data_IF_917992322248
#
_entry.id   IF_917992322248
#
_cell.length_a   1.000
_cell.length_b   1.000
_cell.length_c   1.000
_cell.angle_alpha   90.00
_cell.angle_beta   90.00
_cell.angle_gamma   90.00
#
_symmetry.space_group_name_H-M   'P 1'
#
loop_
_entity.id
_entity.type
_entity.pdbx_description
1 polymer ?
#
# COMPACT_ATOMS: atom_id res chain seq x y z
N UNK A 1 4.42 18.97 -13.61
CA UNK A 1 4.51 17.53 -14.15
C UNK A 1 4.24 17.60 -15.26
N UNK A 2 5.16 16.63 -16.16
CA UNK A 2 4.80 15.69 -17.26
C UNK A 2 3.92 14.65 -16.87
N UNK A 3 2.55 15.00 -18.00
CA UNK A 3 1.68 13.56 -17.76
C UNK A 3 1.55 12.23 -17.27
N UNK A 4 2.79 11.60 -17.65
CA UNK A 4 3.84 10.34 -17.50
C UNK A 4 4.10 10.20 -16.13
N UNK A 5 4.61 11.26 -15.75
CA UNK A 5 4.46 10.97 -14.08
C UNK A 5 3.33 11.04 -13.14
N UNK A 6 2.36 10.99 -13.45
CA UNK A 6 1.39 11.46 -12.36
C UNK A 6 0.82 9.77 -12.74
N UNK A 7 1.11 9.19 -14.27
CA UNK A 7 0.55 7.88 -13.99
C UNK A 7 1.80 6.71 -13.77
N UNK A 8 2.56 7.46 -13.58
CA UNK A 8 3.92 6.05 -12.89
C UNK A 8 3.86 6.52 -11.54
N UNK A 9 3.47 7.26 -10.85
CA UNK A 9 3.26 7.36 -9.99
C UNK A 9 1.84 6.24 -9.39
N UNK A 10 0.87 6.76 -10.16
CA UNK A 10 -0.10 5.72 -10.09
C UNK A 10 0.17 4.09 -10.10
N UNK A 11 0.92 3.85 -11.18
CA UNK A 11 1.63 2.55 -11.10
C UNK A 11 2.27 2.29 -9.63
N UNK A 12 2.84 3.02 -9.16
CA UNK A 12 3.71 2.39 -8.09
C UNK A 12 2.97 2.06 -7.32
N UNK A 13 2.03 2.76 -6.55
CA UNK A 13 0.97 3.14 -5.82
C UNK A 13 0.11 1.65 -5.85
N UNK A 14 -0.72 1.39 -6.94
CA UNK A 14 -1.43 0.24 -7.37
C UNK A 14 -1.04 -0.71 -7.07
N UNK A 15 0.48 -1.51 -7.13
CA UNK A 15 1.50 -2.16 -6.95
C UNK A 15 1.84 -2.10 -6.35
N UNK A 16 1.69 -1.57 -5.13
CA UNK A 16 2.80 -1.21 -4.02
C UNK A 16 1.44 -1.90 -2.88
N UNK A 17 0.43 -1.05 -3.32
CA UNK A 17 -0.87 -1.34 -2.30
C UNK A 17 -1.61 -2.61 -2.61
N UNK A 18 -1.68 -3.43 -3.85
CA UNK A 18 -1.71 -4.68 -3.98
C UNK A 18 -1.32 -5.55 -3.44
N UNK A 19 0.54 -5.19 -2.98
CA UNK A 19 1.43 -6.43 -2.53
C UNK A 19 0.95 -6.05 -1.26
N UNK A 20 0.61 -4.97 -0.55
CA UNK A 20 0.27 -4.88 0.80
C UNK A 20 -0.98 -5.64 1.16
N UNK A 21 -1.63 -6.09 0.50
CA UNK A 21 -3.17 -6.69 0.23
C UNK A 21 -3.04 -8.22 0.02
N UNK A 22 -2.18 -9.04 -1.05
CA UNK A 22 -2.04 -10.07 -1.04
C UNK A 22 -1.50 -10.96 -0.29
N UNK A 23 -2.40 -12.29 0.29
CA UNK A 23 -2.02 -13.55 1.54
C UNK A 23 -1.16 -14.29 0.89
N UNK A 24 -0.94 -14.50 -0.59
CA UNK A 24 -0.52 -15.39 -0.84
C UNK A 24 -0.58 -15.87 -2.68
N UNK A 25 0.14 -16.76 -3.36
CA UNK A 25 0.00 -16.57 -5.00
C UNK A 25 -1.37 -16.90 -5.10
N UNK A 26 -1.58 -16.18 -6.41
CA UNK A 26 -3.17 -16.57 -7.52
C UNK A 26 -4.15 -15.37 -6.58
N UNK A 27 -4.08 -14.16 -4.93
CA UNK A 27 -4.65 -14.01 -4.54
C UNK A 27 -4.72 -12.57 -4.74
N UNK A 28 -3.81 -12.06 -6.18
CA UNK A 28 -4.05 -10.62 -6.72
C UNK A 28 -5.52 -9.97 -7.12
N UNK A 29 -6.09 -10.29 -7.60
CA UNK A 29 -7.66 -10.30 -8.17
C UNK A 29 -8.29 -9.76 -6.73
N UNK A 30 -8.52 -10.69 -5.84
CA UNK A 30 -9.34 -10.66 -4.74
C UNK A 30 -8.65 -9.47 -3.74
N UNK A 31 -7.15 -9.21 -4.26
CA UNK A 31 -6.71 -8.48 -3.55
C UNK A 31 -7.69 -6.67 -3.70
N UNK A 32 -7.23 -6.74 -5.01
CA UNK A 32 -7.75 -5.57 -6.13
C UNK A 32 -9.33 -5.13 -5.97
N UNK A 33 -10.29 -6.85 -5.75
CA UNK A 33 -11.37 -6.50 -5.00
C UNK A 33 -11.78 -6.26 -3.45
N UNK A 34 -10.56 -6.29 -3.06
CA UNK A 34 -10.92 -5.87 -1.38
C UNK A 34 -10.65 -4.36 -1.53
N UNK A 35 -9.42 -3.66 -2.21
CA UNK A 35 -8.99 -2.87 -2.64
C UNK A 35 -9.97 -1.41 -3.16
N UNK A 36 -10.95 -1.94 -3.97
CA UNK A 36 -12.17 -1.52 -4.58
C UNK A 36 -13.38 -1.47 -3.85
N UNK A 37 -13.65 -2.14 -2.70
CA UNK A 37 -13.92 -1.98 -1.76
C UNK A 37 -14.55 -0.87 -0.37
N UNK A 38 -13.15 -1.39 0.09
CA UNK A 38 -12.65 -0.41 1.07
C UNK A 38 -12.14 1.04 0.85
N UNK A 39 -11.50 0.97 -0.60
CA UNK A 39 -11.21 2.50 -0.56
C UNK A 39 -12.18 3.03 -1.98
N UNK A 40 -12.50 2.25 -2.43
CA UNK A 40 -13.31 3.20 -4.03
C UNK A 40 -12.82 3.56 -4.94
N UNK A 41 -11.33 2.76 -4.80
CA UNK A 41 -10.34 2.45 -5.92
C UNK A 41 -10.99 1.35 -7.24
N UNK A 42 -11.87 1.88 -8.24
CA UNK A 42 -12.15 0.50 -9.31
C UNK A 42 -11.18 -0.44 -9.74
N UNK A 43 -11.92 -1.93 -9.50
CA UNK A 43 -11.10 -2.74 -10.01
C UNK A 43 -10.32 -2.87 -11.62
N UNK A 44 -11.30 -2.26 -12.38
CA UNK A 44 -10.35 -1.63 -13.48
C UNK A 44 -9.49 -0.97 -13.77
N UNK A 45 -9.11 0.55 -12.58
CA UNK A 45 -8.16 0.75 -12.93
C UNK A 45 -7.06 0.11 -12.03
N UNK A 46 -7.02 -0.58 -11.53
CA UNK A 46 -5.92 -1.49 -10.77
C UNK A 46 -5.33 -2.52 -11.55
N UNK A 47 -6.71 -3.27 -12.37
CA UNK A 47 -6.44 -4.36 -13.50
C UNK A 47 -5.74 -3.76 -14.84
N UNK A 48 -5.97 -2.35 -15.20
CA UNK A 48 -5.37 -1.57 -16.28
C UNK A 48 -3.83 -1.08 -15.99
N UNK A 49 -3.61 -0.45 -14.78
CA UNK A 49 -2.76 -0.22 -14.36
C UNK A 49 -1.29 -1.69 -13.78
N UNK A 50 -1.83 -2.59 -13.83
CA UNK A 50 -1.12 -3.85 -13.66
C UNK A 50 -0.81 -4.39 -14.91
N UNK A 51 -2.11 -4.28 -15.91
CA UNK A 51 -1.28 -5.44 -16.86
C UNK A 51 -1.57 -4.53 -18.54
N UNK A 52 -2.30 -3.62 -18.59
CA UNK A 52 -2.01 -2.64 -19.64
C UNK A 52 -1.86 -1.18 -19.52
N UNK A 53 -0.79 -1.06 -19.12
CA UNK A 53 0.34 -0.01 -18.65
C UNK A 53 0.84 0.46 -19.69
N UNK A 54 1.28 0.31 -20.90
CA UNK A 54 1.57 0.48 -22.04
C UNK A 54 0.60 1.07 -22.97
N UNK A 55 -0.88 0.60 -22.49
CA UNK A 55 -2.07 1.15 -23.33
C UNK A 55 -2.15 2.83 -22.57
N UNK A 56 -2.08 2.78 -21.47
CA UNK A 56 -2.61 4.31 -20.98
C UNK A 56 -1.33 5.05 -21.51
N UNK A 57 -1.96 6.27 -21.63
CA UNK A 57 -1.28 7.52 -21.91
C UNK A 57 -1.43 8.58 -20.63
N UNK A 58 -2.68 8.70 -19.77
CA UNK A 58 -2.54 9.42 -18.66
C UNK A 58 -3.83 8.81 -17.66
N UNK A 59 -3.81 9.63 -16.55
CA UNK A 59 -5.20 8.71 -15.66
C UNK A 59 -6.02 10.03 -14.92
N UNK A 60 -7.05 9.72 -15.27
CA UNK A 60 -8.48 10.54 -14.69
C UNK A 60 -7.74 11.12 -13.16
N UNK A 61 -7.84 12.27 -13.14
CA UNK A 61 -8.04 13.24 -11.87
C UNK A 61 -8.25 12.25 -10.39
N UNK A 62 -9.65 11.88 -10.35
CA UNK A 62 -10.41 11.15 -9.73
C UNK A 62 -9.92 9.79 -9.48
N UNK A 63 -9.34 9.21 -10.53
CA UNK A 63 -8.85 7.56 -10.27
C UNK A 63 -7.62 7.87 -9.68
N UNK A 64 -6.65 9.52 -9.83
CA UNK A 64 -5.34 9.11 -9.33
C UNK A 64 -5.28 9.74 -7.69
N UNK A 65 -6.42 10.53 -7.49
CA UNK A 65 -6.88 11.17 -6.41
C UNK A 65 -6.62 9.78 -5.55
N UNK A 66 -8.10 8.94 -5.27
CA UNK A 66 -8.14 7.73 -4.75
C UNK A 66 -7.48 6.96 -4.68
N UNK A 67 -6.83 6.83 -5.76
CA UNK A 67 -5.64 5.61 -5.41
C UNK A 67 -4.17 6.01 -4.54
N UNK A 68 -4.06 7.97 -4.63
CA UNK A 68 -3.07 8.33 -3.93
C UNK A 68 -4.13 7.88 -2.39
N UNK A 69 -4.77 8.13 -1.85
CA UNK A 69 -5.19 8.16 -0.69
C UNK A 69 -5.70 6.52 0.13
N UNK A 70 -5.76 5.95 -0.84
CA UNK A 70 -5.97 4.50 -0.82
C UNK A 70 -4.43 4.41 -0.34
N UNK A 71 -3.68 4.08 -0.70
CA UNK A 71 -2.50 4.09 -1.16
C UNK A 71 -1.63 4.48 0.28
N UNK A 72 -1.72 5.87 0.92
CA UNK A 72 -1.56 6.80 2.36
C UNK A 72 -2.14 6.46 3.51
N UNK A 73 -3.57 5.64 3.42
CA UNK A 73 -4.30 5.19 3.94
C UNK A 73 -3.84 3.98 4.84
N UNK A 74 -3.42 2.98 3.31
CA UNK A 74 -3.00 1.64 3.77
C UNK A 74 -1.51 1.55 4.35
N UNK A 75 -0.52 2.74 3.90
CA UNK A 75 0.59 2.76 4.85
C UNK A 75 -0.01 3.32 6.22
N UNK A 76 -0.88 4.05 6.61
CA UNK A 76 -0.99 4.25 7.91
C UNK A 76 -1.34 3.07 8.45
N UNK A 77 -1.91 2.37 8.01
CA UNK A 77 -2.68 0.79 8.35
C UNK A 77 -1.52 0.04 8.69
N UNK A 78 -0.61 -0.25 7.93
CA UNK A 78 0.60 -1.37 8.07
C UNK A 78 1.06 -0.48 9.25
N UNK A 79 1.59 0.83 9.75
CA UNK A 79 2.21 1.70 10.43
C UNK A 79 1.76 1.18 11.76
N UNK A 80 0.11 1.62 11.75
CA UNK A 80 -0.25 0.67 13.28
C UNK A 80 -0.22 -0.80 13.69
N UNK A 81 -0.64 -1.34 12.87
CA UNK A 81 -0.41 -2.90 12.66
C UNK A 81 0.98 -2.84 13.66
N UNK A 82 2.21 -2.58 12.96
CA UNK A 82 3.32 -2.89 13.28
C UNK A 82 3.89 -2.09 14.42
N UNK A 83 3.22 -0.79 14.87
CA UNK A 83 3.50 -0.53 16.48
C UNK A 83 2.65 -1.55 17.60
N UNK A 84 1.23 -2.13 17.03
CA UNK A 84 0.72 -3.08 17.55
C UNK A 84 1.44 -3.83 18.04
N UNK A 85 2.01 -4.75 17.20
CA UNK A 85 2.91 -6.19 16.90
C UNK A 85 4.60 -5.76 17.74
N UNK A 86 4.55 -4.69 17.72
CA UNK A 86 5.94 -4.32 18.54
C UNK A 86 5.56 -3.87 20.19
N UNK A 87 4.34 -3.25 20.13
CA UNK A 87 4.13 -3.87 21.93
C UNK A 87 3.94 -4.98 22.45
N UNK A 88 3.09 -5.66 21.73
CA UNK A 88 3.38 -7.23 21.82
C UNK A 88 4.48 -7.77 22.16
N UNK A 89 5.52 -7.55 21.45
CA UNK A 89 6.85 -8.36 21.22
C UNK A 89 7.60 -7.44 22.64
N UNK A 90 7.09 -6.15 22.84
CA UNK A 90 7.78 -6.04 24.13
C UNK A 90 7.63 -6.72 25.37
N UNK A 91 5.68 -6.57 25.62
CA UNK A 91 5.64 -7.12 26.79
C UNK A 91 5.82 -8.73 26.68
N UNK A 92 6.08 -9.58 25.70
CA UNK A 92 6.54 -10.59 25.90
C UNK A 92 7.70 -11.05 26.13
N UNK A 93 8.88 -10.42 25.53
CA UNK A 93 10.19 -10.80 25.04
C UNK A 93 11.04 -9.38 26.23
N UNK A 94 10.72 -8.23 26.08
CA UNK A 94 11.34 -6.89 26.65
C UNK A 94 12.04 -6.54 25.98
N UNK A 95 11.55 -5.16 26.20
CA UNK A 95 12.12 -3.68 24.89
C UNK A 95 13.58 -3.64 24.63
N UNK A 96 13.98 -4.24 24.90
CA UNK A 96 15.93 -4.38 24.19
C UNK A 96 16.17 -5.64 23.43
N UNK A 97 14.91 -6.57 23.19
CA UNK A 97 15.21 -7.30 22.21
C UNK A 97 15.87 -6.67 20.79
N UNK A 98 16.23 -7.65 20.46
CA UNK A 98 16.96 -7.26 19.17
C UNK A 98 15.76 -6.79 17.45
N UNK A 99 14.90 -7.71 17.69
CA UNK A 99 13.45 -7.28 16.77
C UNK A 99 13.07 -6.41 17.13
N UNK A 100 12.78 -5.65 18.62
CA UNK A 100 11.73 -4.68 18.57
C UNK A 100 12.91 -3.54 18.46
N UNK A 101 14.11 -3.17 18.78
CA UNK A 101 14.61 -2.34 18.01
C UNK A 101 14.97 -1.87 16.82
N UNK A 102 15.16 -3.48 15.65
CA UNK A 102 14.80 -3.43 14.61
C UNK A 102 13.39 -2.55 14.00
N UNK A 103 12.28 -3.20 14.28
CA UNK A 103 10.72 -2.99 14.43
C UNK A 103 10.54 -1.37 14.98
N UNK A 104 10.89 -0.83 15.71
CA UNK A 104 10.98 0.38 16.12
C UNK A 104 11.98 1.63 15.11
N UNK A 105 12.98 1.13 15.04
CA UNK A 105 14.09 1.99 13.64
C UNK A 105 12.82 2.29 12.53
N UNK A 106 12.41 0.98 12.03
CA UNK A 106 11.52 1.23 10.83
C UNK A 106 10.06 2.20 11.20
N UNK A 107 9.20 1.96 11.63
CA UNK A 107 8.51 2.55 12.41
C UNK A 107 8.92 4.29 12.36
N UNK A 108 9.72 4.61 13.05
CA UNK A 108 10.31 6.28 13.08
C UNK A 108 10.62 6.97 11.89
N UNK A 109 11.37 5.93 11.09
CA UNK A 109 11.42 6.46 9.03
C UNK A 109 10.16 6.66 8.61
N UNK A 110 9.20 5.74 8.85
CA UNK A 110 7.93 6.00 8.15
C UNK A 110 6.69 6.68 8.34
N UNK A 111 6.61 7.19 10.08
CA UNK A 111 5.81 7.71 11.03
C UNK A 111 6.20 9.29 11.26
N UNK A 112 6.79 9.98 10.54
CA UNK A 112 7.35 11.47 10.48
C UNK A 112 6.23 12.39 10.06
#
# INVERSE_FOLDING_TARGET
MPRSAYLDEAVKWSRDLTKMRVRGPGDTERAMRSIEREYGVEYGVLWRLRYRRSQLKDIGVTAYMRLKAAYQAECQRQLRMLKHEIAITEAACGAASDPVVQAKALVRQNGG
#
